data_IF_285600691624
#
_entry.id   IF_285600691624
#
_cell.length_a   1.000
_cell.length_b   1.000
_cell.length_c   1.000
_cell.angle_alpha   90.00
_cell.angle_beta   90.00
_cell.angle_gamma   90.00
#
_symmetry.space_group_name_H-M   'P 1'
#
loop_
_entity.id
_entity.type
_entity.pdbx_description
1 polymer ?
#
# COMPACT_ATOMS: atom_id res chain seq x y z
N UNK A 1 -11.96 -15.10 -15.34
CA UNK A 1 -11.72 -13.91 -15.10
C UNK A 1 -11.88 -13.68 -17.05
N UNK A 2 -12.12 -12.24 -17.02
CA UNK A 2 -12.75 -11.43 -18.14
C UNK A 2 -11.41 -11.29 -19.00
N UNK A 3 -10.66 -11.72 -20.05
CA UNK A 3 -9.28 -11.50 -20.68
C UNK A 3 -9.06 -10.28 -20.92
N UNK A 4 -10.20 -9.50 -21.01
CA UNK A 4 -9.97 -7.90 -21.71
C UNK A 4 -9.92 -6.81 -20.49
N UNK A 5 -10.10 -7.40 -19.45
CA UNK A 5 -10.08 -5.62 -18.43
C UNK A 5 -8.92 -5.67 -17.92
N UNK A 6 -8.18 -4.44 -18.32
CA UNK A 6 -6.79 -4.01 -18.03
C UNK A 6 -6.75 -3.19 -16.39
N UNK A 7 -7.97 -2.47 -16.28
CA UNK A 7 -7.80 -1.57 -14.75
C UNK A 7 -9.05 -1.79 -14.16
N UNK A 8 -8.95 -1.59 -12.93
CA UNK A 8 -10.48 -1.69 -12.32
C UNK A 8 -9.95 -0.23 -11.88
N UNK A 9 -10.89 1.16 -11.72
CA UNK A 9 -11.25 2.11 -10.90
C UNK A 9 -12.02 1.74 -9.85
N UNK A 10 -11.63 2.24 -8.45
CA UNK A 10 -12.76 2.32 -6.97
C UNK A 10 -13.18 3.78 -7.55
N UNK A 11 -14.24 3.90 -6.66
CA UNK A 11 -14.36 5.26 -6.72
C UNK A 11 -15.12 4.93 -5.14
N UNK A 12 -15.66 5.72 -4.08
CA UNK A 12 -15.96 5.53 -3.44
C UNK A 12 -16.05 6.82 -2.08
N UNK A 13 -17.20 7.08 -1.62
CA UNK A 13 -17.26 8.55 -1.05
C UNK A 13 -16.20 8.81 0.04
N UNK A 14 -16.08 9.90 0.43
CA UNK A 14 -14.77 9.86 1.37
C UNK A 14 -14.77 9.93 2.56
N UNK A 15 -15.57 8.89 3.04
CA UNK A 15 -15.80 9.35 4.68
C UNK A 15 -14.33 8.47 5.07
N UNK A 16 -13.84 9.36 5.86
CA UNK A 16 -12.74 8.67 6.47
C UNK A 16 -12.15 7.56 6.98
N UNK A 17 -13.28 7.39 8.30
CA UNK A 17 -13.19 6.97 8.98
C UNK A 17 -13.37 4.92 8.54
N UNK A 18 -13.81 5.44 7.44
CA UNK A 18 -14.81 3.68 6.52
C UNK A 18 -13.74 3.51 5.63
N UNK A 19 -13.45 4.43 4.70
CA UNK A 19 -13.19 3.79 3.19
C UNK A 19 -11.21 4.96 3.02
N UNK A 20 -11.09 5.65 3.85
CA UNK A 20 -9.62 5.96 3.92
C UNK A 20 -8.57 5.34 5.14
N UNK A 21 -8.50 4.51 4.83
CA UNK A 21 -7.73 3.35 6.15
C UNK A 21 -6.14 3.06 5.24
N UNK A 22 -5.27 2.47 6.02
CA UNK A 22 -4.54 2.35 5.33
C UNK A 22 -4.14 1.00 5.06
N UNK A 23 -4.93 -0.02 5.36
CA UNK A 23 -5.11 -1.63 5.45
C UNK A 23 -5.69 -1.55 3.92
N UNK A 24 -6.71 -0.77 3.34
CA UNK A 24 -6.97 -0.25 1.77
C UNK A 24 -6.31 -0.40 1.22
N UNK A 25 -5.23 0.75 1.48
CA UNK A 25 -3.62 1.15 0.45
C UNK A 25 -3.00 0.06 0.45
N UNK A 26 -3.16 -0.66 1.38
CA UNK A 26 -2.39 -1.53 1.60
C UNK A 26 -2.39 -2.79 0.17
N UNK A 27 -3.83 -2.94 0.71
CA UNK A 27 -4.80 -4.33 -0.56
C UNK A 27 -4.43 -3.68 -1.54
N UNK A 28 -4.64 -2.45 -2.28
CA UNK A 28 -4.55 -1.80 -3.58
C UNK A 28 -3.44 -2.16 -3.94
N UNK A 29 -1.95 -1.96 -3.27
CA UNK A 29 -0.81 -1.67 -3.86
C UNK A 29 -1.15 -4.04 -4.20
N UNK A 30 -1.63 -4.61 -3.78
CA UNK A 30 -1.47 -5.80 -4.00
C UNK A 30 -2.44 -6.59 -5.39
N UNK A 31 -2.90 -5.86 -5.81
CA UNK A 31 -4.44 -6.03 -6.77
C UNK A 31 -4.31 -6.60 -7.39
N UNK A 32 -3.11 -6.32 -8.08
CA UNK A 32 -2.62 -7.12 -9.67
C UNK A 32 -2.40 -8.56 -9.12
N UNK A 33 -1.29 -8.61 -8.01
CA UNK A 33 -1.17 -10.10 -7.30
C UNK A 33 -2.09 -10.60 -6.95
N UNK A 34 -3.29 -10.65 -6.49
CA UNK A 34 -4.36 -11.28 -5.97
C UNK A 34 -5.26 -11.68 -6.69
N UNK A 35 -5.74 -10.14 -7.84
CA UNK A 35 -6.94 -10.53 -8.99
C UNK A 35 -6.51 -10.30 -10.33
N UNK A 36 -4.96 -10.77 -10.64
CA UNK A 36 -4.41 -10.43 -11.88
C UNK A 36 -4.24 -8.97 -12.52
N UNK A 37 -5.34 -7.73 -12.35
CA UNK A 37 -5.59 -6.56 -12.70
C UNK A 37 -5.05 -5.96 -11.71
N UNK A 38 -4.85 -4.37 -12.66
CA UNK A 38 -4.23 -2.99 -11.90
C UNK A 38 -5.76 -2.34 -11.04
N UNK A 39 -5.34 -1.83 -10.15
CA UNK A 39 -6.19 -0.64 -9.57
C UNK A 39 -6.16 0.19 -8.63
N UNK A 40 -6.92 1.28 -9.12
CA UNK A 40 -6.69 2.54 -8.94
C UNK A 40 -8.30 2.79 -7.64
N UNK A 41 -7.82 3.80 -6.69
CA UNK A 41 -8.86 4.57 -5.61
C UNK A 41 -8.86 5.85 -5.80
N UNK A 42 -10.68 6.13 -6.37
CA UNK A 42 -10.35 7.47 -6.20
C UNK A 42 -11.62 7.66 -4.99
N UNK A 43 -11.61 9.32 -4.41
CA UNK A 43 -12.50 9.40 -3.33
C UNK A 43 -13.41 10.53 -3.94
N UNK A 44 -14.81 10.78 -3.57
CA UNK A 44 -15.40 11.70 -3.68
C UNK A 44 -14.97 12.41 -1.98
N UNK A 45 -15.12 13.93 -2.73
CA UNK A 45 -14.87 14.95 -1.40
C UNK A 45 -16.43 14.60 -0.66
N UNK A 46 -15.51 15.01 0.94
CA UNK A 46 -16.58 14.65 2.31
C UNK A 46 -18.28 15.00 1.36
N UNK A 47 -18.69 14.49 1.98
CA UNK A 47 -20.32 14.97 2.02
C UNK A 47 -21.12 15.04 0.22
N UNK A 48 -20.88 14.33 -0.42
CA UNK A 48 -21.30 14.39 -1.66
C UNK A 48 -21.71 13.29 -2.09
N UNK A 49 -23.63 13.25 -1.70
CA UNK A 49 -24.04 12.62 -2.77
C UNK A 49 -24.66 10.89 -2.67
N UNK A 50 -25.63 10.70 -2.61
CA UNK A 50 -26.33 9.26 -3.07
C UNK A 50 -26.14 8.58 -4.12
N UNK A 51 -25.01 7.93 -3.90
CA UNK A 51 -24.55 7.34 -5.34
C UNK A 51 -25.73 6.17 -6.32
N UNK A 52 -25.66 5.55 -7.19
CA UNK A 52 -26.22 4.18 -7.90
C UNK A 52 -25.96 3.38 -6.84
N UNK A 53 -24.82 3.07 -5.84
CA UNK A 53 -25.09 1.80 -5.03
C UNK A 53 -26.31 2.11 -3.75
N UNK A 54 -26.88 3.69 -3.26
CA UNK A 54 -27.84 3.52 -2.34
C UNK A 54 -28.68 3.61 -3.16
N UNK A 55 -29.35 3.65 -4.48
CA UNK A 55 -30.50 2.96 -5.56
C UNK A 55 -30.62 1.54 -4.84
N UNK A 56 -29.20 1.00 -5.51
CA UNK A 56 -29.40 -0.82 -5.20
C UNK A 56 -30.05 -0.71 -3.62
N UNK A 57 -29.16 -0.16 -2.88
CA UNK A 57 -29.10 -0.78 -1.19
C UNK A 57 -30.79 -0.43 -1.01
N UNK A 58 -31.46 0.63 -1.39
CA UNK A 58 -32.95 1.58 -1.45
C UNK A 58 -33.89 0.17 -1.78
N UNK A 59 -33.34 -0.27 -2.82
CA UNK A 59 -34.51 -0.78 -3.88
C UNK A 59 -34.71 -2.38 -2.81
N UNK A 60 -33.98 -2.73 -2.68
CA UNK A 60 -33.36 -4.07 -1.96
C UNK A 60 -34.58 -4.01 -0.24
N UNK A 61 -33.52 -2.93 0.21
CA UNK A 61 -34.63 -2.45 1.46
C UNK A 61 -35.99 -2.29 1.57
N UNK A 62 -36.42 -1.58 0.06
CA UNK A 62 -38.07 -1.24 0.11
C UNK A 62 -38.79 -2.49 -0.13
N UNK A 63 -38.21 -2.92 -1.13
CA UNK A 63 -39.00 -4.29 -1.51
C UNK A 63 -39.28 -5.75 -0.56
N UNK A 64 -37.76 -5.95 -0.23
CA UNK A 64 -37.76 -6.82 1.37
C UNK A 64 -38.88 -6.22 2.29
N UNK A 65 -38.40 -4.49 2.77
CA UNK A 65 -39.49 -4.61 4.04
C UNK A 65 -40.96 -4.74 3.48
N UNK A 66 -41.06 -4.33 2.22
CA UNK A 66 -42.44 -4.56 2.19
C UNK A 66 -43.34 -5.95 1.84
N UNK A 67 -42.57 -6.88 1.14
CA UNK A 67 -42.35 -8.10 1.39
C UNK A 67 -42.61 -8.96 3.17
N UNK A 68 -42.36 -8.27 3.57
CA UNK A 68 -42.29 -8.66 5.70
C UNK A 68 -43.80 -8.17 5.62
N UNK A 69 -43.62 -6.58 5.52
CA UNK A 69 -44.98 -6.30 5.90
C UNK A 69 -45.97 -7.00 5.24
N UNK A 70 -46.20 -7.75 4.81
CA UNK A 70 -47.59 -8.36 3.81
C UNK A 70 -47.96 -9.86 4.26
N UNK A 71 -46.88 -10.01 4.79
CA UNK A 71 -47.07 -11.17 5.38
C UNK A 71 -46.36 -12.73 3.97
N UNK A 72 -45.39 -12.15 3.23
CA UNK A 72 -45.11 -13.00 2.22
C UNK A 72 -44.34 -13.54 2.91
N UNK A 73 -43.38 -13.21 3.36
CA UNK A 73 -42.17 -14.04 4.27
C UNK A 73 -41.34 -13.72 5.06
N UNK A 74 -40.51 -14.12 6.20
CA UNK A 74 -40.70 -13.72 7.35
C UNK A 74 -38.76 -13.42 7.24
N UNK A 75 -38.47 -11.89 6.83
CA UNK A 75 -37.26 -11.95 6.66
C UNK A 75 -36.62 -11.82 7.86
N UNK A 76 -35.69 -12.65 8.89
CA UNK A 76 -35.15 -12.30 10.05
C UNK A 76 -33.69 -12.68 10.03
N UNK A 77 -32.87 -13.46 9.06
CA UNK A 77 -31.38 -13.42 8.90
C UNK A 77 -30.84 -13.04 7.45
N UNK A 78 -29.79 -12.78 7.41
CA UNK A 78 -29.29 -12.06 6.39
C UNK A 78 -29.48 -13.06 5.54
N UNK A 79 -29.06 -14.36 5.60
CA UNK A 79 -29.43 -15.50 4.98
C UNK A 79 -30.61 -15.43 3.96
N UNK A 80 -31.65 -15.11 4.82
CA UNK A 80 -33.11 -15.09 4.22
C UNK A 80 -33.61 -13.87 3.26
N UNK A 81 -32.71 -12.83 3.70
CA UNK A 81 -32.97 -11.87 3.00
C UNK A 81 -32.20 -11.98 1.59
N UNK A 82 -31.05 -12.39 1.66
CA UNK A 82 -29.85 -12.56 0.33
C UNK A 82 -31.13 -14.12 -0.64
N UNK A 83 -31.56 -15.31 -0.51
CA UNK A 83 -32.11 -16.48 -0.63
C UNK A 83 -33.68 -14.87 -1.37
N UNK A 84 -34.42 -14.30 -0.71
CA UNK A 84 -35.80 -13.68 -0.83
C UNK A 84 -35.18 -12.78 -1.98
N UNK A 85 -34.08 -11.96 -1.96
CA UNK A 85 -33.39 -10.99 -2.76
C UNK A 85 -33.17 -11.61 -4.76
N UNK A 86 -32.49 -12.81 -4.26
CA UNK A 86 -31.76 -13.78 -5.80
C UNK A 86 -33.09 -14.14 -6.42
N UNK A 87 -34.84 -14.63 -5.50
CA UNK A 87 -35.87 -15.26 -6.25
C UNK A 87 -36.48 -14.00 -6.73
N UNK A 88 -36.53 -12.48 -6.58
CA UNK A 88 -37.67 -11.56 -6.65
C UNK A 88 -37.04 -10.52 -7.06
N UNK A 89 -35.86 -10.33 -7.08
CA UNK A 89 -34.61 -9.14 -8.03
C UNK A 89 -33.71 -9.53 -8.91
N UNK A 90 -34.61 -9.96 -10.41
CA UNK A 90 -33.62 -10.50 -11.19
C UNK A 90 -32.46 -9.62 -11.31
N UNK A 91 -32.39 -8.22 -11.66
CA UNK A 91 -31.31 -7.42 -12.18
C UNK A 91 -30.13 -7.13 -11.00
N UNK A 92 -30.76 -7.65 -10.20
CA UNK A 92 -29.52 -7.67 -8.54
C UNK A 92 -29.07 -8.69 -8.17
N UNK A 93 -27.58 -8.76 -7.90
CA UNK A 93 -27.33 -10.08 -7.98
C UNK A 93 -26.83 -9.80 -5.95
N UNK A 94 -27.10 -10.85 -5.06
CA UNK A 94 -26.64 -10.73 -3.60
C UNK A 94 -25.47 -11.70 -3.38
N UNK A 95 -24.94 -11.38 -2.58
CA UNK A 95 -23.43 -12.76 -2.36
C UNK A 95 -23.48 -12.32 -0.91
N UNK A 96 -23.76 -13.83 -0.29
CA UNK A 96 -23.58 -14.11 1.27
C UNK A 96 -21.91 -13.81 1.87
N UNK A 97 -21.29 -12.98 2.52
CA UNK A 97 -19.93 -13.17 2.77
C UNK A 97 -20.18 -13.90 4.42
N UNK A 98 -20.07 -14.76 4.54
CA UNK A 98 -20.08 -15.33 6.28
C UNK A 98 -18.98 -15.11 7.29
N UNK A 99 -19.24 -14.92 8.60
CA UNK A 99 -18.51 -14.47 9.72
C UNK A 99 -17.08 -15.50 9.40
N UNK A 100 -17.24 -16.68 9.28
CA UNK A 100 -15.83 -17.67 8.94
C UNK A 100 -15.11 -17.28 7.58
N UNK A 101 -15.85 -16.44 6.63
CA UNK A 101 -15.15 -16.09 5.35
C UNK A 101 -14.14 -14.30 5.76
N UNK A 102 -14.80 -14.24 6.86
CA UNK A 102 -14.31 -12.92 7.58
C UNK A 102 -13.12 -13.40 7.96
N UNK A 103 -13.40 -14.34 9.34
CA UNK A 103 -12.19 -14.82 10.04
C UNK A 103 -11.06 -14.88 9.16
N UNK A 104 -11.51 -16.21 8.61
CA UNK A 104 -10.60 -16.39 7.20
C UNK A 104 -9.49 -15.71 6.84
N UNK A 105 -10.44 -14.48 6.26
CA UNK A 105 -9.88 -13.64 5.22
C UNK A 105 -8.85 -12.18 5.85
N UNK A 106 -9.43 -12.17 7.43
CA UNK A 106 -8.27 -11.35 8.46
C UNK A 106 -7.27 -11.84 8.55
N UNK A 107 -7.10 -13.44 8.98
CA UNK A 107 -6.37 -14.32 9.25
C UNK A 107 -5.04 -14.43 7.76
N UNK A 108 -5.35 -15.05 7.01
CA UNK A 108 -4.50 -14.21 5.76
C UNK A 108 -4.19 -13.03 5.58
N UNK A 109 -4.66 -11.69 5.73
CA UNK A 109 -4.19 -10.51 5.63
C UNK A 109 -3.85 -9.82 6.67
N UNK A 110 -3.43 -10.76 7.92
CA UNK A 110 -2.88 -10.33 9.13
C UNK A 110 -1.41 -9.81 8.97
N UNK A 111 -0.60 -10.68 8.47
CA UNK A 111 0.80 -10.17 7.88
C UNK A 111 0.99 -8.71 7.05
N UNK A 112 0.43 -9.13 6.03
CA UNK A 112 -0.04 -7.59 5.19
C UNK A 112 -0.12 -6.63 5.84
N UNK A 113 -1.10 -6.79 6.86
CA UNK A 113 -1.91 -5.48 7.46
C UNK A 113 -1.03 -5.15 8.34
N UNK A 114 0.08 -5.97 9.17
CA UNK A 114 1.12 -5.54 9.60
C UNK A 114 2.33 -4.68 9.32
N UNK A 115 2.41 -4.79 8.13
CA UNK A 115 3.49 -4.34 7.07
C UNK A 115 2.97 -2.99 7.08
N UNK A 116 1.38 -2.74 7.13
CA UNK A 116 1.24 -1.08 6.67
C UNK A 116 1.67 0.20 7.37
N UNK A 117 1.89 1.13 6.61
CA UNK A 117 2.07 2.28 7.39
C UNK A 117 1.28 3.47 7.18
N UNK A 118 0.76 4.52 8.21
CA UNK A 118 -0.17 5.54 8.49
C UNK A 118 0.51 6.47 7.69
N UNK A 119 -0.50 6.90 6.59
CA UNK A 119 -0.30 8.24 5.73
C UNK A 119 -1.18 9.20 6.06
N UNK A 120 0.11 10.33 6.56
CA UNK A 120 -0.50 11.44 7.49
C UNK A 120 -1.57 12.48 6.27
N UNK A 121 -2.94 12.87 6.55
CA UNK A 121 -3.19 13.77 5.60
C UNK A 121 -3.87 13.63 5.02
N UNK A 122 -4.11 12.24 4.47
CA UNK A 122 -5.12 11.13 4.02
C UNK A 122 -6.65 11.83 3.46
N UNK A 123 -7.33 12.50 4.59
CA UNK A 123 -8.75 13.54 4.34
C UNK A 123 -8.76 14.54 3.09
N UNK A 124 -6.96 14.98 2.54
CA UNK A 124 -7.02 16.15 1.68
C UNK A 124 -6.85 15.39 0.27
N UNK A 125 -6.48 13.87 0.36
CA UNK A 125 -6.16 12.92 -0.32
C UNK A 125 -7.30 12.51 -1.41
N UNK A 126 -7.59 12.70 -2.56
CA UNK A 126 -8.43 12.02 -2.96
C UNK A 126 -8.65 10.88 -4.54
N UNK A 127 -6.96 10.72 -4.56
CA UNK A 127 -6.75 9.63 -5.76
C UNK A 127 -5.24 9.04 -5.28
N UNK A 128 -5.32 7.58 -5.34
CA UNK A 128 -4.39 6.47 -4.83
C UNK A 128 -3.78 5.62 -5.74
N UNK A 129 -2.74 5.59 -6.83
CA UNK A 129 -2.16 4.67 -7.58
C UNK A 129 -1.22 3.78 -7.47
N UNK A 130 -1.43 2.77 -6.95
CA UNK A 130 -0.08 1.89 -6.86
C UNK A 130 0.99 2.04 -8.01
N UNK A 131 2.23 2.14 -7.28
CA UNK A 131 3.28 2.30 -8.17
C UNK A 131 3.87 0.96 -8.38
N UNK A 132 4.02 0.51 -7.13
CA UNK A 132 4.91 -0.77 -7.00
C UNK A 132 4.28 -1.89 -5.62
N UNK A 133 4.88 -2.58 -5.30
CA UNK A 133 4.37 -3.37 -3.78
C UNK A 133 4.42 -2.64 -2.60
N UNK A 134 5.50 -1.55 -2.77
CA UNK A 134 5.52 -0.64 -1.72
C UNK A 134 4.90 1.20 -1.33
N UNK A 135 4.63 1.24 -2.57
CA UNK A 135 4.42 3.06 -2.71
C UNK A 135 3.15 3.10 -3.59
N UNK A 136 2.12 4.49 -3.15
CA UNK A 136 1.07 4.93 -3.90
C UNK A 136 2.14 6.34 -4.55
N UNK A 137 1.57 6.81 -5.76
CA UNK A 137 1.46 8.22 -6.46
C UNK A 137 -0.18 8.40 -5.92
N UNK A 138 -0.36 10.17 -4.79
CA UNK A 138 -1.47 10.43 -4.49
C UNK A 138 -1.83 11.78 -4.78
N UNK A 139 -2.43 12.02 -5.14
CA UNK A 139 -3.23 13.31 -5.41
C UNK A 139 -4.34 14.06 -4.86
N UNK A 140 -4.12 15.47 -4.83
CA UNK A 140 -5.13 16.04 -3.91
C UNK A 140 -6.74 16.12 -4.79
N UNK A 141 -7.03 15.53 -5.91
CA UNK A 141 -8.07 15.67 -6.69
C UNK A 141 -7.47 14.56 -7.78
N UNK A 142 -8.12 13.49 -8.12
CA UNK A 142 -8.43 12.71 -9.31
C UNK A 142 -7.66 13.24 -10.98
N UNK A 143 -8.25 14.25 -11.11
CA UNK A 143 -7.64 15.57 -12.01
C UNK A 143 -6.51 16.34 -11.94
N UNK A 144 -5.54 16.61 -10.65
CA UNK A 144 -4.33 17.38 -10.16
C UNK A 144 -3.44 16.59 -11.24
N UNK A 145 -2.87 17.76 -12.15
CA UNK A 145 -1.27 17.50 -12.23
C UNK A 145 -0.19 17.01 -11.29
N UNK A 146 -0.71 18.06 -9.89
CA UNK A 146 0.56 17.82 -9.29
C UNK A 146 0.19 16.41 -8.29
N UNK A 147 1.36 15.57 -8.15
CA UNK A 147 1.25 14.01 -7.34
C UNK A 147 2.34 14.38 -6.18
N UNK A 148 2.61 13.74 -5.22
CA UNK A 148 3.51 12.85 -4.32
C UNK A 148 3.44 11.86 -4.14
N UNK A 149 4.37 11.20 -4.43
CA UNK A 149 4.81 10.00 -3.79
C UNK A 149 5.11 9.39 -2.44
N UNK A 150 4.32 8.43 -1.75
CA UNK A 150 4.18 7.80 -0.27
C UNK A 150 4.52 6.59 -0.25
N UNK A 151 5.80 5.68 0.45
CA UNK A 151 5.86 4.15 0.80
C UNK A 151 4.84 3.94 1.86
N UNK A 152 3.77 3.62 1.74
CA UNK A 152 3.24 3.25 2.65
C UNK A 152 2.94 1.73 3.15
N UNK A 153 4.04 1.04 2.98
CA UNK A 153 4.42 -0.59 2.94
C UNK A 153 5.68 -0.50 3.75
N UNK A 154 6.03 -1.24 5.18
CA UNK A 154 7.40 -1.54 5.42
C UNK A 154 7.65 -2.38 4.03
N UNK A 155 9.27 -2.63 3.81
CA UNK A 155 9.98 -3.69 3.50
C UNK A 155 10.76 -4.00 4.54
N UNK A 156 10.06 -5.66 4.89
CA UNK A 156 10.07 -6.55 5.68
C UNK A 156 11.36 -7.13 5.15
N UNK A 157 12.54 -5.82 5.85
CA UNK A 157 13.76 -6.56 5.96
C UNK A 157 14.10 -8.01 6.05
N UNK A 158 14.23 -8.93 4.91
CA UNK A 158 14.46 -10.22 5.04
C UNK A 158 15.21 -10.64 5.78
N UNK A 159 15.06 -11.39 6.92
CA UNK A 159 16.01 -11.96 7.70
C UNK A 159 17.55 -12.98 6.90
N UNK A 160 17.53 -13.04 5.74
CA UNK A 160 18.33 -13.68 4.80
C UNK A 160 19.44 -12.77 4.67
N UNK A 161 19.58 -11.45 5.00
CA UNK A 161 20.55 -10.58 4.47
C UNK A 161 22.13 -10.37 4.88
N UNK A 162 22.41 -11.85 5.01
CA UNK A 162 23.72 -12.26 6.22
C UNK A 162 24.58 -12.94 4.76
N UNK A 163 24.63 -12.59 3.72
CA UNK A 163 25.43 -13.13 2.55
C UNK A 163 26.63 -11.85 2.25
N UNK A 164 27.38 -10.82 3.04
CA UNK A 164 27.84 -10.28 2.92
C UNK A 164 28.99 -10.49 4.21
N UNK A 165 29.84 -10.96 3.23
CA UNK A 165 31.04 -11.35 4.08
C UNK A 165 32.03 -9.84 4.41
N UNK A 166 31.92 -9.67 5.69
CA UNK A 166 32.90 -8.54 6.12
C UNK A 166 34.19 -8.40 4.96
N UNK A 167 35.28 -9.38 4.78
CA UNK A 167 36.08 -9.33 4.04
C UNK A 167 36.00 -8.62 2.68
N UNK A 168 35.02 -8.64 1.91
CA UNK A 168 34.31 -8.25 0.40
C UNK A 168 34.30 -6.80 0.65
N UNK A 169 33.85 -5.86 1.54
CA UNK A 169 33.60 -4.92 1.89
C UNK A 169 35.20 -4.44 2.09
N UNK A 170 35.00 -3.06 1.34
CA UNK A 170 36.29 -2.25 1.19
C UNK A 170 35.97 -0.86 1.69
N UNK A 171 37.15 0.30 1.97
CA UNK A 171 37.01 1.22 1.66
C UNK A 171 36.52 1.69 0.81
N UNK A 172 35.84 3.17 0.22
CA UNK A 172 35.35 3.42 -0.55
C UNK A 172 33.94 2.78 -1.65
N UNK A 173 33.78 1.55 -1.08
CA UNK A 173 32.92 0.45 -1.59
C UNK A 173 31.62 1.63 -1.27
N UNK A 174 30.20 1.32 -2.26
CA UNK A 174 28.69 2.12 -1.99
C UNK A 174 28.19 0.61 -1.39
N UNK A 175 27.22 1.08 -0.57
CA UNK A 175 26.84 -0.31 0.32
C UNK A 175 25.06 0.44 0.27
N UNK A 176 24.23 -0.54 0.02
CA UNK A 176 22.99 -0.59 0.57
C UNK A 176 22.90 -1.04 2.19
N UNK A 177 22.62 -0.13 3.35
CA UNK A 177 22.40 -0.33 4.64
C UNK A 177 21.32 0.37 5.06
N UNK A 178 20.86 -0.73 6.39
CA UNK A 178 19.92 0.27 7.23
C UNK A 178 20.18 0.91 8.50
N UNK A 179 19.70 1.75 8.71
CA UNK A 179 20.21 3.19 9.59
C UNK A 179 19.05 3.41 10.46
N UNK A 180 18.67 3.42 11.78
CA UNK A 180 17.41 3.89 12.56
C UNK A 180 16.06 3.74 11.75
N UNK A 181 15.97 2.41 11.07
CA UNK A 181 14.99 1.91 10.59
C UNK A 181 14.75 2.42 9.52
N UNK A 182 15.20 3.32 8.52
CA UNK A 182 15.45 3.37 7.21
C UNK A 182 16.31 2.78 6.18
N UNK A 183 16.09 2.61 5.08
CA UNK A 183 17.34 2.08 4.37
C UNK A 183 18.20 3.29 3.51
N UNK A 184 19.62 3.45 3.41
CA UNK A 184 20.34 4.59 3.00
C UNK A 184 21.23 3.62 1.95
N UNK A 185 21.77 4.30 0.81
CA UNK A 185 23.07 4.08 0.56
C UNK A 185 24.26 4.79 1.08
N UNK A 186 25.57 4.00 1.17
CA UNK A 186 26.41 4.71 2.12
C UNK A 186 27.83 4.29 1.70
N UNK A 187 29.02 5.13 1.21
CA UNK A 187 30.12 5.15 1.41
C UNK A 187 31.14 4.91 2.75
N UNK A 188 31.66 3.66 2.18
CA UNK A 188 32.76 3.04 3.73
C UNK A 188 33.52 3.67 3.30
N UNK A 189 33.84 4.32 4.90
CA UNK A 189 35.25 5.16 5.36
C UNK A 189 36.30 4.63 6.16
N UNK A 190 35.48 3.65 7.43
CA UNK A 190 36.51 2.78 7.54
C UNK A 190 36.00 1.26 8.07
N UNK A 191 36.31 0.39 8.75
CA UNK A 191 35.82 -0.53 9.16
C UNK A 191 36.75 -1.03 10.42
N UNK A 192 36.06 -1.52 11.51
CA UNK A 192 36.38 -2.11 12.69
C UNK A 192 36.06 -3.59 12.72
N UNK A 193 37.18 -4.37 12.72
CA UNK A 193 37.27 -5.65 12.87
C UNK A 193 36.69 -6.02 14.48
N UNK A 194 37.10 -5.76 15.18
CA UNK A 194 37.19 -6.00 16.37
C UNK A 194 35.84 -5.88 16.84
N UNK A 195 34.72 -5.12 16.65
CA UNK A 195 33.07 -4.96 16.69
C UNK A 195 32.36 -5.25 15.47
N UNK A 196 32.97 -5.54 14.43
CA UNK A 196 32.29 -5.98 13.02
C UNK A 196 30.87 -4.84 12.49
N UNK A 197 31.98 -3.71 13.31
CA UNK A 197 31.43 -2.24 12.35
C UNK A 197 31.83 -2.04 11.03
N UNK A 198 31.63 -1.26 10.23
CA UNK A 198 31.88 -0.18 9.41
C UNK A 198 31.21 1.35 9.51
N UNK A 199 32.22 1.93 9.77
CA UNK A 199 31.75 3.56 9.56
C UNK A 199 31.37 3.91 8.09
N UNK A 200 30.38 4.31 7.96
CA UNK A 200 29.94 4.80 6.90
C UNK A 200 29.12 6.20 6.43
N UNK A 201 29.61 6.99 5.74
CA UNK A 201 29.01 8.59 4.98
C UNK A 201 27.81 7.80 4.19
N UNK A 202 26.62 8.33 4.79
CA UNK A 202 25.24 8.62 3.66
C UNK A 202 24.98 9.18 3.09
N UNK A 203 24.53 8.86 1.67
CA UNK A 203 24.19 9.63 0.94
C UNK A 203 22.46 10.22 1.10
N UNK A 204 21.82 11.27 0.87
CA UNK A 204 20.31 11.45 0.85
C UNK A 204 19.80 11.79 0.23
N UNK A 205 18.79 11.09 -0.72
CA UNK A 205 17.32 11.31 0.87
C UNK A 205 18.15 9.40 1.17
N UNK A 206 17.27 9.38 2.39
CA UNK A 206 16.86 7.77 2.63
C UNK A 206 15.88 7.27 1.51
N UNK A 207 16.26 5.99 0.89
CA UNK A 207 15.99 5.19 0.00
C UNK A 207 14.59 5.20 0.41
N UNK A 208 13.85 5.35 1.07
CA UNK A 208 12.12 5.00 1.38
C UNK A 208 11.59 6.85 0.61
N UNK A 209 12.53 7.67 0.68
CA UNK A 209 12.13 9.01 0.66
C UNK A 209 12.52 9.03 -1.18
N UNK A 210 13.32 8.22 -2.58
CA UNK A 210 13.81 8.82 -2.81
C UNK A 210 13.11 9.19 -3.88
N UNK A 211 13.85 10.13 -4.87
CA UNK A 211 13.14 11.21 -5.70
C UNK A 211 13.77 11.27 -7.16
N UNK A 212 13.14 11.76 -8.26
CA UNK A 212 13.95 11.45 -9.50
C UNK A 212 15.41 12.17 -9.55
N UNK A 213 15.46 13.10 -8.09
CA UNK A 213 16.65 13.84 -8.43
C UNK A 213 17.99 12.73 -8.03
N UNK A 214 17.93 11.40 -7.76
CA UNK A 214 18.39 10.61 -7.24
C UNK A 214 19.17 10.54 -5.59
N UNK A 215 20.50 10.20 -5.29
CA UNK A 215 21.08 9.90 -4.47
C UNK A 215 22.37 10.78 -4.47
N UNK A 216 22.40 11.58 -3.05
CA UNK A 216 23.78 12.70 -2.69
C UNK A 216 24.50 12.29 -1.96
N UNK A 217 25.79 12.37 -2.54
CA UNK A 217 26.62 12.26 -1.13
C UNK A 217 26.19 13.09 0.01
N UNK A 218 26.01 12.90 1.40
CA UNK A 218 25.15 13.91 2.35
C UNK A 218 26.40 14.97 3.11
N UNK A 219 26.49 15.89 4.31
CA UNK A 219 27.30 16.90 4.25
C UNK A 219 28.24 16.17 5.62
N UNK A 220 29.34 16.42 5.52
CA UNK A 220 30.33 15.85 5.78
C UNK A 220 30.72 14.58 7.10
N UNK A 221 29.77 15.29 8.30
CA UNK A 221 29.21 14.83 9.44
C UNK A 221 27.95 13.58 9.36
N UNK A 222 27.03 13.57 8.62
CA UNK A 222 26.45 12.41 8.17
C UNK A 222 27.18 11.00 7.81
N UNK A 223 27.69 10.66 9.20
CA UNK A 223 28.52 9.39 9.61
C UNK A 223 27.74 8.62 10.16
N UNK A 224 27.80 7.64 10.24
CA UNK A 224 27.61 6.40 11.97
C UNK A 224 28.23 4.94 11.46
N UNK A 225 28.77 4.69 12.63
CA UNK A 225 28.99 3.31 12.55
C UNK A 225 27.48 2.02 12.59
N UNK A 226 27.53 1.41 11.69
CA UNK A 226 26.85 0.73 10.99
C UNK A 226 27.26 -0.92 11.04
N UNK A 227 26.48 -1.67 11.79
CA UNK A 227 26.79 -3.18 12.24
C UNK A 227 26.66 -4.02 10.85
N UNK A 228 27.45 -5.11 10.59
CA UNK A 228 27.75 -5.82 9.45
C UNK A 228 26.08 -6.09 9.31
N UNK A 229 25.13 -6.34 10.38
CA UNK A 229 23.34 -6.96 10.18
C UNK A 229 23.11 -6.20 9.80
N UNK A 230 23.57 -4.77 9.79
CA UNK A 230 22.66 -3.98 8.79
C UNK A 230 22.85 -3.52 7.48
N UNK A 231 23.78 -4.25 6.71
CA UNK A 231 23.87 -4.43 5.55
C UNK A 231 23.67 -4.89 4.69
N UNK A 232 22.66 -4.40 3.81
CA UNK A 232 21.79 -5.09 3.02
C UNK A 232 22.75 -6.32 1.54
N UNK A 233 23.56 -4.83 0.95
CA UNK A 233 24.29 -5.30 -0.30
C UNK A 233 25.42 -4.29 -0.80
N UNK A 234 26.46 -5.12 -1.09
CA UNK A 234 27.62 -3.99 -1.77
C UNK A 234 27.11 -3.51 -3.74
N UNK A 235 26.48 -2.23 -3.83
CA UNK A 235 26.43 -1.38 -4.73
C UNK A 235 27.10 -1.67 -5.79
N UNK A 236 26.82 -2.61 -6.70
CA UNK A 236 27.85 -2.82 -7.78
C UNK A 236 28.54 -1.59 -8.68
N UNK A 237 27.22 -0.85 -9.00
CA UNK A 237 27.30 0.11 -9.90
C UNK A 237 25.99 1.98 -9.82
N UNK A 238 26.33 2.81 -9.62
CA UNK A 238 25.18 3.89 -10.04
C UNK A 238 25.39 4.43 -11.16
N UNK A 239 24.71 4.88 -11.71
CA UNK A 239 24.18 5.70 -13.13
C UNK A 239 23.82 7.39 -12.51
N UNK A 240 24.94 7.99 -13.09
CA UNK A 240 24.77 9.47 -12.80
C UNK A 240 23.04 10.07 -13.19
N UNK A 241 22.69 10.83 -12.51
CA UNK A 241 21.13 11.07 -13.31
C UNK A 241 21.98 12.95 -13.76
N UNK A 242 21.97 12.72 -15.67
CA UNK A 242 22.13 13.94 -16.35
C UNK A 242 21.31 15.28 -16.07
N UNK A 243 21.96 15.60 -15.17
CA UNK A 243 21.44 17.58 -14.99
C UNK A 243 20.87 18.02 -16.49
N UNK A 244 19.52 17.44 -16.80
CA UNK A 244 18.86 18.65 -17.75
C UNK A 244 19.11 19.88 -17.29
N UNK A 245 19.60 20.75 -18.03
CA UNK A 245 20.03 21.89 -17.93
C UNK A 245 18.37 22.60 -18.44
#
# INVERSE_FOLDING_TARGET
>A
MHTSVKKVIHFTDGAVSQYKNCKNFTNLLFHKEDFGVEGEWHFFATSHGKGPCDGIGGTIKRLSRRASLQNEITIQTPLALILWCNSNIENIKCFFVSSDDISQTEIALGSRFQSSKTLPGTQKIHCFVPVDLFSVTTNIFSSSEQYTNYVIRRQELNEYFLDVNFSELKVDNIIACVYLGKWYLGKILSRDKGQVEINVHFFKPPGEELTIRGFQLSAKDDVALVPLSNVIQIVKSLKKTISSC
#
